data_IF_352915496217
#
_entry.id   IF_352915496217
#
_cell.length_a   1.000
_cell.length_b   1.000
_cell.length_c   1.000
_cell.angle_alpha   90.00
_cell.angle_beta   90.00
_cell.angle_gamma   90.00
#
_symmetry.space_group_name_H-M   'P 1'
#
loop_
_entity.id
_entity.type
_entity.pdbx_description
1 polymer ?
#
# COMPACT_ATOMS: atom_id res chain seq x y z
N UNK A 1 11.48 -19.70 16.61
CA UNK A 1 11.12 -18.50 16.94
C UNK A 1 10.18 -17.78 15.08
N UNK A 2 9.14 -18.12 15.07
CA UNK A 2 8.80 -17.40 13.91
C UNK A 2 7.12 -16.99 14.16
N UNK A 3 6.49 -16.40 14.87
CA UNK A 3 5.10 -15.93 15.12
C UNK A 3 4.70 -15.66 13.97
N UNK A 4 4.12 -16.44 13.40
CA UNK A 4 3.40 -15.86 11.90
C UNK A 4 1.99 -14.79 12.69
N UNK A 5 1.86 -13.67 12.01
CA UNK A 5 0.87 -12.40 12.36
C UNK A 5 -0.19 -13.16 13.31
N UNK A 6 0.08 -12.45 14.55
CA UNK A 6 -1.51 -11.68 15.25
C UNK A 6 -2.19 -11.43 14.00
N UNK A 7 -3.22 -12.26 13.88
CA UNK A 7 -4.49 -11.09 13.33
C UNK A 7 -5.44 -11.17 14.49
N UNK A 8 -5.31 -9.89 15.02
CA UNK A 8 -6.77 -9.44 15.11
C UNK A 8 -8.04 -10.28 15.31
N UNK A 9 -8.62 -10.88 16.18
CA UNK A 9 -9.71 -11.71 15.54
C UNK A 9 -10.96 -10.97 14.97
N UNK A 10 -11.12 -10.63 13.83
CA UNK A 10 -11.55 -9.39 13.17
C UNK A 10 -11.23 -8.92 12.40
N UNK A 11 -9.62 -8.89 11.75
CA UNK A 11 -9.27 -8.26 10.91
C UNK A 11 -9.76 -9.38 9.80
N UNK A 12 -9.38 -9.20 8.28
CA UNK A 12 -9.58 -9.96 7.08
C UNK A 12 -8.48 -9.72 6.29
N UNK A 13 -7.89 -8.69 6.36
CA UNK A 13 -6.54 -8.20 5.42
C UNK A 13 -5.90 -7.30 6.84
N UNK A 14 -4.32 -7.44 6.59
CA UNK A 14 -3.29 -6.85 6.84
C UNK A 14 -1.95 -6.70 5.97
N UNK A 15 -1.94 -5.70 5.87
CA UNK A 15 -0.86 -5.17 5.34
C UNK A 15 0.52 -4.34 6.44
N UNK A 16 2.07 -4.42 6.19
CA UNK A 16 2.99 -4.05 7.32
C UNK A 16 3.91 -3.26 5.79
N UNK A 17 4.04 -1.84 5.91
CA UNK A 17 4.84 -1.11 5.15
C UNK A 17 4.91 -1.15 3.71
N UNK A 18 2.98 -0.81 3.35
CA UNK A 18 2.70 -0.46 1.68
C UNK A 18 3.32 0.85 1.65
N UNK A 19 3.50 0.46 0.09
CA UNK A 19 4.59 1.54 -0.94
C UNK A 19 3.88 1.67 -1.83
N UNK A 20 3.48 3.01 -2.55
CA UNK A 20 3.09 2.85 -3.67
C UNK A 20 3.51 4.60 -4.23
N UNK A 21 3.87 3.85 -5.38
CA UNK A 21 4.63 5.19 -6.23
C UNK A 21 4.30 5.16 -7.66
N UNK A 22 3.75 6.40 -8.00
CA UNK A 22 3.41 6.45 -9.56
C UNK A 22 4.08 7.16 -10.46
N UNK A 23 4.83 6.30 -11.56
CA UNK A 23 5.40 7.26 -12.55
C UNK A 23 4.57 8.75 -13.18
N UNK A 24 5.58 9.43 -13.35
CA UNK A 24 5.12 10.65 -14.35
C UNK A 24 5.54 10.84 -15.54
N UNK A 25 4.79 10.14 -16.21
CA UNK A 25 5.39 10.53 -17.78
C UNK A 25 5.38 12.05 -18.54
N UNK A 26 5.78 12.42 -18.91
CA UNK A 26 6.13 13.86 -19.90
C UNK A 26 6.82 13.59 -21.58
N UNK A 27 5.97 14.90 -21.97
CA UNK A 27 6.91 15.26 -23.64
C UNK A 27 5.65 14.43 -24.29
N UNK A 28 6.23 14.69 -25.70
CA UNK A 28 5.92 14.32 -27.15
C UNK A 28 5.98 12.50 -26.77
N UNK A 29 7.02 11.76 -26.36
CA UNK A 29 7.61 10.37 -26.14
C UNK A 29 7.22 9.55 -25.45
N UNK A 30 6.48 10.55 -23.99
CA UNK A 30 6.06 10.22 -22.61
C UNK A 30 6.88 9.19 -22.24
N UNK A 31 8.23 9.89 -22.34
CA UNK A 31 9.53 9.34 -21.33
C UNK A 31 9.01 9.37 -19.55
N UNK A 32 9.44 8.65 -18.67
CA UNK A 32 9.11 9.01 -17.36
C UNK A 32 10.26 9.79 -16.76
N UNK A 33 9.37 10.66 -16.23
CA UNK A 33 9.98 12.18 -15.71
C UNK A 33 10.46 12.17 -14.00
N UNK A 34 9.82 11.23 -13.31
CA UNK A 34 9.96 11.22 -11.85
C UNK A 34 8.91 9.98 -11.89
N UNK A 35 8.25 10.06 -9.87
CA UNK A 35 7.43 9.08 -10.02
C UNK A 35 7.19 9.96 -8.67
N UNK A 36 5.09 9.75 -8.70
CA UNK A 36 4.63 10.47 -7.18
C UNK A 36 5.11 9.50 -6.10
N UNK A 37 5.17 10.12 -4.97
CA UNK A 37 4.85 9.11 -3.68
C UNK A 37 3.41 9.03 -3.32
N UNK A 38 2.67 8.44 -3.35
CA UNK A 38 1.18 7.92 -3.27
C UNK A 38 1.21 7.49 -1.64
N UNK A 39 1.99 6.54 -1.68
CA UNK A 39 2.20 6.15 0.24
C UNK A 39 3.79 5.64 0.11
N UNK A 40 3.88 5.67 0.98
CA UNK A 40 5.37 5.34 1.56
C UNK A 40 5.20 4.76 3.01
N UNK A 41 5.70 3.10 3.22
CA UNK A 41 5.59 2.35 4.19
C UNK A 41 4.53 2.72 5.13
N UNK A 42 3.30 2.48 4.83
CA UNK A 42 1.99 2.36 5.41
C UNK A 42 1.36 1.57 5.65
N UNK A 43 0.87 1.30 7.43
CA UNK A 43 0.53 -0.03 7.89
C UNK A 43 -1.09 0.02 7.74
N UNK A 44 -1.60 -1.46 7.49
CA UNK A 44 -2.52 -1.43 7.40
C UNK A 44 -3.52 -2.55 7.99
N UNK A 45 -4.61 -1.88 8.43
CA UNK A 45 -5.28 -3.50 8.73
C UNK A 45 -6.60 -3.28 8.18
N UNK A 46 -7.57 -4.18 8.11
CA UNK A 46 -9.18 -4.12 7.70
C UNK A 46 -10.12 -5.07 7.77
N UNK A 47 -10.88 -5.04 8.78
CA UNK A 47 -12.09 -6.19 9.42
C UNK A 47 -13.48 -5.76 8.26
N UNK A 48 -13.98 -7.21 8.62
CA UNK A 48 -14.55 -7.79 8.08
C UNK A 48 -16.24 -6.48 8.06
N UNK A 49 -16.73 -5.66 6.65
CA UNK A 49 -17.66 -4.96 6.53
C UNK A 49 -16.90 -3.66 7.03
N UNK A 50 -15.36 -3.53 6.92
CA UNK A 50 -14.89 -1.63 6.63
C UNK A 50 -14.21 -2.03 5.09
N UNK A 51 -14.74 -0.18 4.76
CA UNK A 51 -14.15 0.20 3.59
C UNK A 51 -12.95 1.09 3.81
N UNK A 52 -11.78 0.74 3.42
CA UNK A 52 -10.85 1.96 2.93
C UNK A 52 -10.51 1.92 1.85
N UNK A 53 -10.28 3.79 1.92
CA UNK A 53 -10.16 4.44 0.28
C UNK A 53 -10.01 5.39 0.55
#
# INVERSE_FOLDING_TARGET
MSESAMTSNGDILQVEGLVKHFPIKSGVFKHTAGAVKAVDGVDLSVREGETLG
#
